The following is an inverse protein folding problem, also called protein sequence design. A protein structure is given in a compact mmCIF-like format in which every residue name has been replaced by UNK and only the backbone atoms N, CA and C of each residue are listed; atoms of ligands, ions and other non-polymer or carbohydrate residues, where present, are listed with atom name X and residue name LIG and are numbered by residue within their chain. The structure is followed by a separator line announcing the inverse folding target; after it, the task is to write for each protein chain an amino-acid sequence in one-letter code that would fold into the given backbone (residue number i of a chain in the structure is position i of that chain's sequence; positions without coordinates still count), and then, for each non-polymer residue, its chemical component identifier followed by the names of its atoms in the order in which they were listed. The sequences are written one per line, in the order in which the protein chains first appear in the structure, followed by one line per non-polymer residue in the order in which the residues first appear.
data_IF_827447321527
#
_entry.id   IF_827447321527
#
_cell.length_a   1.000
_cell.length_b   1.000
_cell.length_c   1.000
_cell.angle_alpha   90.00
_cell.angle_beta   90.00
_cell.angle_gamma   90.00
#
_symmetry.space_group_name_H-M   'P 1'
#
loop_
_entity.id
_entity.type
_entity.pdbx_description
1 polymer ?
2 non-polymer ?
3 non-polymer ?
4 water ?
#
# COMPACT_ATOMS: atom_id res chain seq x y z
N UNK A 1 11.65 21.37 -13.01
CA UNK A 1 12.76 22.21 -12.58
C UNK A 1 12.93 22.13 -11.06
N UNK A 2 11.82 22.09 -10.36
CA UNK A 2 11.77 22.02 -8.90
C UNK A 2 11.07 20.74 -8.42
N UNK A 3 11.77 19.92 -7.63
CA UNK A 3 11.14 18.71 -7.11
C UNK A 3 11.20 18.64 -5.59
N UNK A 4 10.83 19.76 -4.97
CA UNK A 4 10.88 19.94 -3.52
C UNK A 4 9.53 19.60 -2.91
N UNK A 5 9.49 18.62 -2.01
CA UNK A 5 8.21 18.28 -1.42
C UNK A 5 7.75 19.31 -0.39
N UNK A 6 6.45 19.46 -0.26
CA UNK A 6 5.89 20.20 0.86
C UNK A 6 4.86 19.34 1.56
N UNK A 7 4.54 19.62 2.82
CA UNK A 7 3.48 18.84 3.49
C UNK A 7 2.18 18.72 2.69
N UNK A 8 1.88 19.60 1.74
CA UNK A 8 0.68 19.37 0.93
C UNK A 8 0.71 18.20 -0.03
N UNK A 9 1.90 17.67 -0.32
CA UNK A 9 2.02 16.49 -1.15
C UNK A 9 1.65 15.22 -0.39
N UNK A 10 1.44 15.29 0.91
CA UNK A 10 0.92 14.20 1.71
C UNK A 10 1.86 13.00 1.76
N UNK A 11 3.15 13.28 1.79
CA UNK A 11 4.11 12.17 1.93
C UNK A 11 4.27 11.74 3.37
N UNK A 12 4.17 10.43 3.63
CA UNK A 12 4.26 9.94 4.99
C UNK A 12 5.24 8.76 5.04
N UNK A 13 5.77 8.53 6.24
CA UNK A 13 6.76 7.48 6.41
C UNK A 13 6.50 6.69 7.70
N UNK A 14 6.72 5.38 7.71
CA UNK A 14 6.57 4.70 9.01
C UNK A 14 7.79 4.93 9.86
N UNK A 15 7.59 4.95 11.20
CA UNK A 15 8.75 5.04 12.09
C UNK A 15 9.74 3.90 11.87
N UNK A 16 9.25 2.76 11.45
CA UNK A 16 10.11 1.60 11.27
C UNK A 16 10.90 1.64 9.97
N UNK A 17 10.67 2.66 9.15
CA UNK A 17 11.36 2.67 7.85
C UNK A 17 12.74 3.29 8.02
N UNK A 18 12.78 4.60 8.23
CA UNK A 18 14.07 5.25 8.51
C UNK A 18 14.64 4.71 9.81
N UNK A 19 13.82 4.13 10.69
CA UNK A 19 14.33 3.61 11.95
C UNK A 19 14.82 2.18 11.87
N UNK A 20 14.83 1.59 10.68
CA UNK A 20 15.30 0.18 10.57
C UNK A 20 16.80 0.12 10.88
N UNK A 21 17.19 -0.72 11.84
CA UNK A 21 18.59 -0.77 12.22
C UNK A 21 19.48 -1.63 11.34
N UNK A 22 18.88 -2.34 10.38
CA UNK A 22 19.78 -3.05 9.46
C UNK A 22 19.93 -4.52 9.79
N UNK A 23 19.19 -5.04 10.75
CA UNK A 23 19.27 -6.49 11.00
C UNK A 23 18.57 -7.29 9.93
N UNK A 24 19.24 -8.24 9.27
CA UNK A 24 18.58 -9.03 8.22
C UNK A 24 18.76 -10.51 8.62
N UNK A 25 18.29 -11.50 7.89
CA UNK A 25 18.36 -12.85 8.52
C UNK A 25 19.78 -13.37 8.56
N UNK A 26 20.73 -12.68 7.92
CA UNK A 26 22.11 -13.13 7.96
C UNK A 26 23.04 -12.16 8.65
N UNK A 27 22.54 -11.11 9.30
CA UNK A 27 23.51 -10.17 9.84
C UNK A 27 22.95 -9.27 10.91
N UNK A 28 23.88 -8.72 11.69
CA UNK A 28 23.54 -7.90 12.85
C UNK A 28 23.22 -6.47 12.39
N UNK A 29 22.66 -5.69 13.31
CA UNK A 29 22.35 -4.29 13.02
C UNK A 29 23.58 -3.51 12.63
N UNK A 30 23.45 -2.58 11.67
CA UNK A 30 24.54 -1.70 11.28
C UNK A 30 24.32 -0.26 11.73
N UNK A 31 23.14 0.03 12.27
CA UNK A 31 22.84 1.39 12.72
C UNK A 31 22.27 1.36 14.13
N UNK A 32 22.51 2.40 14.90
CA UNK A 32 21.87 2.51 16.19
C UNK A 32 20.39 2.79 16.10
N UNK A 33 19.65 2.56 17.17
CA UNK A 33 18.23 2.88 17.11
C UNK A 33 18.06 4.40 17.09
N UNK A 34 16.97 4.78 16.44
CA UNK A 34 16.61 6.19 16.40
C UNK A 34 15.47 6.43 17.38
N UNK A 35 15.53 7.57 18.09
CA UNK A 35 14.37 7.92 18.92
C UNK A 35 13.23 8.40 18.04
N UNK A 36 12.00 7.96 18.24
CA UNK A 36 10.87 8.43 17.42
C UNK A 36 10.79 9.94 17.30
N UNK A 37 11.24 10.63 18.36
CA UNK A 37 11.12 12.09 18.32
C UNK A 37 12.09 12.67 17.31
N UNK A 38 13.26 12.06 17.24
CA UNK A 38 14.24 12.54 16.27
C UNK A 38 13.78 12.25 14.84
N UNK A 39 13.17 11.09 14.63
CA UNK A 39 12.70 10.82 13.27
C UNK A 39 11.62 11.81 12.84
N UNK A 40 10.71 12.16 13.76
CA UNK A 40 9.66 13.10 13.40
C UNK A 40 10.25 14.43 13.01
N UNK A 41 11.23 14.89 13.78
CA UNK A 41 11.83 16.20 13.47
C UNK A 41 12.61 16.15 12.15
N UNK A 42 13.34 15.06 11.93
CA UNK A 42 14.14 14.93 10.73
C UNK A 42 13.26 14.85 9.46
N UNK A 43 12.20 14.07 9.56
CA UNK A 43 11.29 13.92 8.43
C UNK A 43 10.54 15.20 8.14
N UNK A 44 10.16 15.93 9.21
CA UNK A 44 9.55 17.23 8.96
C UNK A 44 10.46 18.18 8.19
N UNK A 45 11.74 18.18 8.50
CA UNK A 45 12.68 19.04 7.80
C UNK A 45 12.80 18.70 6.36
N UNK A 46 12.57 17.44 6.04
CA UNK A 46 12.68 17.03 4.64
C UNK A 46 11.44 17.31 3.83
N UNK A 47 10.35 17.74 4.50
CA UNK A 47 9.14 18.08 3.74
C UNK A 47 8.05 17.05 3.87
N UNK A 48 8.20 16.10 4.78
CA UNK A 48 7.11 15.13 4.92
C UNK A 48 5.87 15.72 5.59
N UNK A 49 4.73 15.10 5.37
CA UNK A 49 3.43 15.47 5.91
C UNK A 49 3.17 14.78 7.24
N UNK A 50 3.67 13.53 7.40
CA UNK A 50 3.36 12.84 8.63
C UNK A 50 4.09 11.51 8.78
N UNK A 51 3.80 10.84 9.91
CA UNK A 51 4.42 9.56 10.21
C UNK A 51 3.34 8.57 10.60
N UNK A 52 3.71 7.28 10.53
CA UNK A 52 2.86 6.20 10.98
C UNK A 52 3.65 5.29 11.93
N UNK A 53 2.91 4.42 12.64
CA UNK A 53 3.64 3.60 13.60
C UNK A 53 2.93 2.28 13.84
N UNK A 54 3.68 1.26 14.24
CA UNK A 54 3.12 0.12 14.96
C UNK A 54 3.09 0.48 16.46
N UNK A 55 2.15 -0.07 17.23
CA UNK A 55 2.19 0.07 18.70
C UNK A 55 3.60 -0.14 19.24
N UNK A 56 4.30 -1.21 18.88
CA UNK A 56 5.61 -1.49 19.47
C UNK A 56 6.75 -0.66 18.90
N UNK A 57 6.56 0.17 17.87
CA UNK A 57 7.61 1.09 17.49
C UNK A 57 7.66 2.28 18.47
N UNK A 58 6.49 2.58 19.03
CA UNK A 58 6.33 3.84 19.76
C UNK A 58 6.44 3.54 21.25
N UNK A 59 5.90 2.40 21.65
CA UNK A 59 5.89 1.98 23.06
C UNK A 59 6.52 0.59 23.11
N UNK A 60 7.71 0.50 23.70
CA UNK A 60 8.39 -0.80 23.76
C UNK A 60 7.49 -1.82 24.43
N UNK A 61 7.55 -3.03 23.89
CA UNK A 61 6.74 -4.15 24.33
C UNK A 61 6.97 -4.36 25.83
N UNK A 62 5.94 -4.58 26.61
CA UNK A 62 5.99 -4.85 28.03
C UNK A 62 6.15 -3.63 28.91
N UNK A 63 5.85 -2.47 28.34
CA UNK A 63 5.85 -1.20 29.02
C UNK A 63 4.69 -1.11 30.01
N UNK A 64 4.98 -0.53 31.18
CA UNK A 64 3.95 -0.25 32.17
C UNK A 64 3.00 0.84 31.68
N UNK A 65 1.77 0.89 32.14
CA UNK A 65 0.86 1.97 31.74
C UNK A 65 1.50 3.34 31.96
N UNK A 66 2.37 3.46 32.98
CA UNK A 66 2.97 4.78 33.19
C UNK A 66 4.07 5.02 32.16
N UNK A 67 4.85 4.01 31.76
CA UNK A 67 5.95 4.32 30.83
C UNK A 67 5.38 4.68 29.46
N UNK A 68 4.22 4.09 29.22
CA UNK A 68 3.41 4.28 28.02
C UNK A 68 2.89 5.72 27.90
N UNK A 69 2.32 6.28 28.97
CA UNK A 69 1.86 7.67 28.87
C UNK A 69 3.01 8.61 28.60
N UNK A 70 4.19 8.32 29.11
CA UNK A 70 5.39 9.12 28.89
C UNK A 70 5.85 9.07 27.43
N UNK A 71 5.80 7.85 26.86
CA UNK A 71 6.28 7.71 25.48
C UNK A 71 5.33 8.49 24.59
N UNK A 72 4.04 8.38 24.91
CA UNK A 72 3.10 9.08 24.03
C UNK A 72 3.22 10.60 24.16
N UNK A 73 3.32 11.09 25.39
CA UNK A 73 3.45 12.51 25.63
C UNK A 73 4.63 13.15 24.85
N UNK A 74 5.80 12.55 24.92
CA UNK A 74 6.96 13.01 24.19
C UNK A 74 6.72 13.04 22.67
N UNK A 75 6.04 11.99 22.21
CA UNK A 75 5.75 11.91 20.78
C UNK A 75 4.82 13.02 20.34
N UNK A 76 3.74 13.15 21.12
CA UNK A 76 2.77 14.22 20.83
C UNK A 76 3.40 15.58 20.86
N UNK A 77 4.34 15.83 21.77
CA UNK A 77 5.01 17.13 21.74
C UNK A 77 5.84 17.29 20.49
N UNK A 78 6.48 16.24 19.96
CA UNK A 78 7.17 16.44 18.67
C UNK A 78 6.23 16.70 17.51
N UNK A 79 5.02 16.11 17.57
CA UNK A 79 4.05 16.34 16.51
C UNK A 79 3.58 17.81 16.55
N UNK A 80 3.30 18.28 17.78
CA UNK A 80 2.92 19.69 17.94
C UNK A 80 4.00 20.66 17.54
N UNK A 81 5.24 20.33 17.82
CA UNK A 81 6.33 21.23 17.51
C UNK A 81 6.61 21.34 16.02
N UNK A 82 6.22 20.29 15.27
CA UNK A 82 6.58 20.24 13.87
C UNK A 82 5.39 20.40 12.94
N UNK A 83 4.16 20.21 13.41
CA UNK A 83 3.04 20.27 12.48
C UNK A 83 2.83 18.90 11.80
N UNK A 84 3.57 17.86 12.17
CA UNK A 84 3.42 16.55 11.52
C UNK A 84 2.14 15.87 11.95
N UNK A 85 1.50 15.09 11.06
CA UNK A 85 0.27 14.40 11.41
C UNK A 85 0.50 12.88 11.50
N UNK A 86 -0.50 12.17 12.00
CA UNK A 86 -0.45 10.70 12.09
C UNK A 86 -1.69 10.09 11.43
N UNK A 87 -1.63 9.90 10.12
CA UNK A 87 -2.85 9.49 9.38
C UNK A 87 -3.16 8.01 9.46
N UNK A 88 -2.20 7.19 9.87
CA UNK A 88 -2.44 5.74 9.87
C UNK A 88 -1.68 5.14 11.03
N UNK A 89 -2.20 4.07 11.62
CA UNK A 89 -1.44 3.32 12.60
C UNK A 89 -1.71 1.83 12.39
N UNK A 90 -0.93 0.99 13.04
CA UNK A 90 -1.09 -0.46 12.82
C UNK A 90 -0.57 -1.19 14.04
N UNK A 91 -0.74 -2.51 14.07
CA UNK A 91 -0.36 -3.28 15.26
C UNK A 91 0.81 -4.19 14.91
N UNK A 92 1.78 -4.37 15.78
CA UNK A 92 2.76 -5.40 15.47
C UNK A 92 2.25 -6.75 15.96
N UNK A 93 1.77 -7.60 15.07
CA UNK A 93 1.41 -8.98 15.44
C UNK A 93 2.35 -9.97 14.75
N UNK A 94 3.63 -9.60 14.65
CA UNK A 94 4.54 -10.49 13.96
C UNK A 94 5.89 -10.61 14.62
N UNK A 95 6.37 -9.71 15.46
CA UNK A 95 7.75 -9.81 15.94
C UNK A 95 7.93 -10.70 17.15
N UNK A 96 7.07 -10.52 18.16
CA UNK A 96 7.24 -11.36 19.35
C UNK A 96 7.03 -12.84 19.09
N UNK A 97 7.82 -13.70 19.70
CA UNK A 97 7.65 -15.15 19.53
C UNK A 97 6.25 -15.69 19.77
N UNK A 98 5.41 -15.04 20.59
CA UNK A 98 4.09 -15.63 20.78
C UNK A 98 3.31 -15.66 19.46
N UNK A 99 3.67 -14.84 18.49
CA UNK A 99 2.96 -14.73 17.21
C UNK A 99 3.59 -15.62 16.14
N UNK A 100 4.42 -16.59 16.55
CA UNK A 100 5.12 -17.41 15.54
C UNK A 100 4.18 -18.21 14.64
N UNK A 101 2.96 -18.53 15.02
CA UNK A 101 2.01 -19.21 14.14
C UNK A 101 0.87 -18.27 13.75
N UNK A 102 1.05 -16.97 13.99
CA UNK A 102 0.04 -16.01 13.61
C UNK A 102 -0.54 -15.24 14.80
N UNK A 103 -1.36 -14.24 14.51
CA UNK A 103 -2.11 -13.49 15.54
C UNK A 103 -3.56 -13.93 15.43
N UNK A 104 -4.28 -13.41 14.45
CA UNK A 104 -5.69 -13.71 14.32
C UNK A 104 -5.96 -15.15 13.92
N UNK A 105 -4.98 -15.83 13.29
CA UNK A 105 -5.30 -17.19 12.83
C UNK A 105 -4.32 -18.21 13.42
N UNK A 106 -3.70 -17.87 14.54
CA UNK A 106 -2.84 -18.80 15.30
C UNK A 106 -3.65 -20.03 15.64
N UNK A 107 -3.08 -21.23 15.63
CA UNK A 107 -3.88 -22.39 16.00
C UNK A 107 -4.32 -22.29 17.48
N UNK A 108 -3.50 -21.71 18.34
CA UNK A 108 -3.85 -21.63 19.77
C UNK A 108 -4.88 -20.57 19.98
N UNK A 109 -6.04 -20.90 20.55
CA UNK A 109 -7.10 -19.92 20.77
C UNK A 109 -6.70 -18.82 21.72
N UNK A 110 -5.92 -19.07 22.77
CA UNK A 110 -5.54 -18.00 23.69
C UNK A 110 -4.67 -16.96 22.97
N UNK A 111 -3.87 -17.38 22.00
CA UNK A 111 -3.05 -16.37 21.27
C UNK A 111 -3.94 -15.50 20.42
N UNK A 112 -4.94 -16.05 19.75
CA UNK A 112 -5.90 -15.29 18.95
C UNK A 112 -6.61 -14.24 19.82
N UNK A 113 -7.03 -14.62 21.03
CA UNK A 113 -7.69 -13.61 21.87
C UNK A 113 -6.71 -12.55 22.29
N UNK A 114 -5.48 -12.89 22.64
CA UNK A 114 -4.47 -11.88 22.97
C UNK A 114 -4.22 -10.94 21.80
N UNK A 115 -4.10 -11.49 20.57
CA UNK A 115 -3.88 -10.62 19.42
C UNK A 115 -4.98 -9.58 19.25
N UNK A 116 -6.23 -9.98 19.48
CA UNK A 116 -7.32 -9.02 19.37
C UNK A 116 -7.22 -7.99 20.47
N UNK A 117 -6.94 -8.41 21.71
CA UNK A 117 -6.83 -7.36 22.73
C UNK A 117 -5.67 -6.42 22.45
N UNK A 118 -4.54 -6.90 21.92
CA UNK A 118 -3.41 -5.98 21.65
C UNK A 118 -3.78 -4.99 20.58
N UNK A 119 -4.54 -5.46 19.58
CA UNK A 119 -5.02 -4.63 18.49
C UNK A 119 -5.97 -3.53 19.03
N UNK A 120 -6.95 -3.96 19.84
CA UNK A 120 -7.97 -2.97 20.28
C UNK A 120 -7.33 -1.85 21.06
N UNK A 121 -6.40 -2.18 21.95
CA UNK A 121 -5.66 -1.19 22.74
C UNK A 121 -5.02 -0.19 21.83
N UNK A 122 -4.46 -0.62 20.69
CA UNK A 122 -3.79 0.36 19.85
C UNK A 122 -4.79 1.09 18.97
N UNK A 123 -5.98 0.56 18.66
CA UNK A 123 -6.92 1.38 17.88
C UNK A 123 -7.34 2.62 18.67
N UNK A 124 -7.52 2.39 20.00
CA UNK A 124 -7.87 3.57 20.81
C UNK A 124 -6.79 4.62 20.77
N UNK A 125 -5.52 4.22 20.84
CA UNK A 125 -4.42 5.20 20.78
C UNK A 125 -4.39 5.85 19.41
N UNK A 126 -4.62 5.08 18.34
CA UNK A 126 -4.59 5.68 17.02
C UNK A 126 -5.64 6.78 16.85
N UNK A 127 -6.84 6.49 17.34
CA UNK A 127 -7.91 7.48 17.29
C UNK A 127 -7.52 8.73 18.07
N UNK A 128 -6.93 8.55 19.24
CA UNK A 128 -6.47 9.69 20.05
C UNK A 128 -5.49 10.54 19.27
N UNK A 129 -4.64 9.91 18.47
CA UNK A 129 -3.65 10.67 17.72
C UNK A 129 -4.16 11.19 16.39
N UNK A 130 -5.38 10.88 16.00
CA UNK A 130 -6.06 11.39 14.84
C UNK A 130 -5.93 10.54 13.59
N UNK A 131 -5.51 9.28 13.76
CA UNK A 131 -5.38 8.46 12.55
C UNK A 131 -6.71 8.20 11.88
N UNK A 132 -6.75 8.17 10.54
CA UNK A 132 -8.04 7.87 9.92
C UNK A 132 -8.11 6.45 9.35
N UNK A 133 -6.95 5.81 9.26
CA UNK A 133 -6.86 4.46 8.69
C UNK A 133 -6.10 3.55 9.64
N UNK A 134 -6.57 2.33 9.85
CA UNK A 134 -5.86 1.40 10.73
C UNK A 134 -5.47 0.22 9.82
N UNK A 135 -4.16 -0.03 9.69
CA UNK A 135 -3.74 -1.08 8.73
C UNK A 135 -3.55 -2.40 9.44
N UNK A 136 -3.80 -3.51 8.71
CA UNK A 136 -3.50 -4.80 9.28
C UNK A 136 -2.72 -5.61 8.24
N UNK A 137 -1.49 -5.96 8.61
CA UNK A 137 -0.68 -6.84 7.76
C UNK A 137 -0.49 -8.14 8.56
N UNK A 138 -1.14 -9.18 8.06
CA UNK A 138 -1.08 -10.46 8.78
C UNK A 138 0.17 -11.20 8.36
N UNK A 139 1.33 -10.69 8.73
CA UNK A 139 2.60 -11.28 8.27
C UNK A 139 2.84 -12.71 8.77
N UNK A 140 2.25 -13.11 9.89
CA UNK A 140 2.49 -14.47 10.36
C UNK A 140 1.29 -15.37 10.09
N UNK A 141 0.24 -14.96 9.40
CA UNK A 141 -0.93 -15.77 9.15
C UNK A 141 -0.63 -16.64 7.94
N UNK A 142 -0.40 -17.93 8.11
CA UNK A 142 0.05 -18.68 6.93
C UNK A 142 0.66 -19.99 7.42
N UNK A 143 1.58 -20.51 6.61
CA UNK A 143 2.10 -21.86 6.93
C UNK A 143 3.33 -22.16 6.11
N UNK A 144 4.16 -23.09 6.60
CA UNK A 144 5.24 -23.62 5.78
C UNK A 144 4.89 -25.00 5.26
N UNK A 145 3.88 -25.62 5.82
CA UNK A 145 3.51 -26.98 5.42
C UNK A 145 2.00 -27.13 5.31
N UNK A 146 1.55 -28.14 4.54
CA UNK A 146 0.15 -28.26 4.16
C UNK A 146 -0.80 -28.62 5.28
N UNK A 147 -0.33 -29.46 6.19
CA UNK A 147 -1.25 -29.92 7.22
C UNK A 147 -1.34 -29.02 8.41
N UNK A 148 -0.45 -28.01 8.50
CA UNK A 148 -0.41 -27.19 9.69
C UNK A 148 -1.57 -26.23 9.82
N UNK A 149 -2.25 -25.94 8.70
CA UNK A 149 -3.27 -24.87 8.72
C UNK A 149 -4.41 -25.33 7.84
N UNK A 150 -5.60 -25.53 8.38
CA UNK A 150 -6.78 -25.74 7.55
C UNK A 150 -7.23 -24.36 7.08
N UNK A 151 -7.14 -24.05 5.79
CA UNK A 151 -7.33 -22.65 5.40
C UNK A 151 -8.78 -22.21 5.51
N UNK A 152 -9.77 -23.10 5.34
CA UNK A 152 -11.13 -22.65 5.56
C UNK A 152 -11.33 -22.29 7.03
N UNK A 153 -10.79 -23.10 7.96
CA UNK A 153 -10.99 -22.70 9.37
C UNK A 153 -10.23 -21.41 9.67
N UNK A 154 -9.02 -21.24 9.08
CA UNK A 154 -8.28 -20.00 9.30
C UNK A 154 -9.02 -18.82 8.70
N UNK A 155 -9.67 -18.92 7.56
CA UNK A 155 -10.43 -17.77 7.08
C UNK A 155 -11.64 -17.50 7.98
N UNK A 156 -12.25 -18.57 8.53
CA UNK A 156 -13.31 -18.29 9.50
C UNK A 156 -12.79 -17.47 10.67
N UNK A 157 -11.59 -17.81 11.18
CA UNK A 157 -11.01 -17.07 12.31
C UNK A 157 -10.62 -15.66 11.92
N UNK A 158 -10.16 -15.49 10.66
CA UNK A 158 -9.77 -14.14 10.24
C UNK A 158 -11.01 -13.26 10.10
N UNK A 159 -12.08 -13.82 9.56
CA UNK A 159 -13.34 -13.08 9.43
C UNK A 159 -13.88 -12.73 10.82
N UNK A 160 -13.78 -13.73 11.72
CA UNK A 160 -14.26 -13.47 13.09
C UNK A 160 -13.51 -12.32 13.71
N UNK A 161 -12.19 -12.26 13.54
CA UNK A 161 -11.38 -11.19 14.10
C UNK A 161 -11.73 -9.83 13.50
N UNK A 162 -11.81 -9.77 12.18
CA UNK A 162 -12.14 -8.44 11.61
C UNK A 162 -13.56 -8.06 11.95
N UNK A 163 -14.48 -9.01 12.04
CA UNK A 163 -15.85 -8.67 12.41
C UNK A 163 -15.90 -8.10 13.82
N UNK A 164 -15.18 -8.69 14.77
CA UNK A 164 -15.16 -8.12 16.12
C UNK A 164 -14.50 -6.76 16.14
N UNK A 165 -13.45 -6.52 15.34
CA UNK A 165 -12.89 -5.16 15.33
C UNK A 165 -13.87 -4.14 14.76
N UNK A 166 -14.67 -4.55 13.79
CA UNK A 166 -15.67 -3.64 13.23
C UNK A 166 -16.74 -3.33 14.29
N UNK A 167 -17.11 -4.36 15.03
CA UNK A 167 -18.10 -4.11 16.09
C UNK A 167 -17.59 -3.14 17.10
N UNK A 168 -16.30 -3.30 17.45
CA UNK A 168 -15.68 -2.41 18.43
C UNK A 168 -15.69 -0.99 17.92
N UNK A 169 -15.21 -0.69 16.71
CA UNK A 169 -15.11 0.72 16.38
C UNK A 169 -16.52 1.29 16.21
N UNK A 170 -17.48 0.48 15.79
CA UNK A 170 -18.84 1.04 15.63
C UNK A 170 -19.47 1.28 16.99
N UNK A 171 -19.26 0.38 17.92
CA UNK A 171 -19.85 0.61 19.25
C UNK A 171 -19.20 1.78 19.95
N UNK A 172 -17.94 2.08 19.62
CA UNK A 172 -17.27 3.22 20.25
C UNK A 172 -17.54 4.53 19.52
N UNK A 173 -18.15 4.46 18.36
CA UNK A 173 -18.42 5.66 17.58
C UNK A 173 -17.24 6.25 16.84
N UNK A 174 -16.20 5.44 16.64
CA UNK A 174 -14.97 5.96 16.04
C UNK A 174 -15.08 6.11 14.52
N UNK A 175 -14.45 7.14 13.98
CA UNK A 175 -14.41 7.38 12.55
C UNK A 175 -13.01 6.98 12.09
N UNK A 176 -12.82 5.67 11.97
CA UNK A 176 -11.54 5.15 11.48
C UNK A 176 -11.97 3.98 10.60
N UNK A 177 -11.25 3.64 9.56
CA UNK A 177 -11.55 2.55 8.65
C UNK A 177 -10.35 1.60 8.62
N UNK A 178 -10.58 0.36 8.23
CA UNK A 178 -9.50 -0.62 8.26
C UNK A 178 -8.94 -0.85 6.87
N UNK A 179 -7.66 -1.16 6.75
CA UNK A 179 -7.09 -1.46 5.43
C UNK A 179 -6.26 -2.74 5.58
N UNK A 180 -6.58 -3.78 4.83
CA UNK A 180 -5.80 -4.99 4.91
C UNK A 180 -4.68 -4.96 3.87
N UNK A 181 -3.50 -5.33 4.34
CA UNK A 181 -2.32 -5.28 3.47
C UNK A 181 -1.97 -6.70 3.07
N UNK A 182 -2.13 -7.07 1.82
CA UNK A 182 -1.76 -8.43 1.38
C UNK A 182 -0.26 -8.55 1.13
N UNK A 183 0.24 -9.79 1.26
CA UNK A 183 1.63 -10.10 0.86
C UNK A 183 1.67 -11.59 0.53
N UNK A 184 2.34 -12.08 -0.49
CA UNK A 184 2.20 -13.50 -0.81
C UNK A 184 3.01 -14.46 0.05
N UNK A 185 4.15 -14.02 0.56
CA UNK A 185 5.02 -14.89 1.34
C UNK A 185 6.00 -13.99 2.10
N UNK A 186 6.69 -14.54 3.07
CA UNK A 186 7.79 -13.96 3.80
C UNK A 186 7.24 -13.05 4.89
N UNK A 187 7.28 -13.45 6.15
CA UNK A 187 8.08 -14.53 6.67
C UNK A 187 7.47 -15.93 6.70
N UNK A 188 6.18 -16.07 6.41
CA UNK A 188 5.67 -17.45 6.33
C UNK A 188 5.87 -17.96 4.90
N UNK A 189 5.92 -19.29 4.75
CA UNK A 189 6.14 -19.84 3.40
C UNK A 189 5.06 -19.44 2.42
N UNK A 190 3.82 -19.38 2.85
CA UNK A 190 2.72 -18.78 2.11
C UNK A 190 1.86 -18.03 3.12
N UNK A 191 1.44 -16.83 2.77
CA UNK A 191 0.65 -16.01 3.72
C UNK A 191 -0.77 -16.01 3.22
N UNK A 192 -1.73 -16.00 4.15
CA UNK A 192 -3.14 -15.96 3.73
C UNK A 192 -3.49 -14.58 3.17
N UNK A 193 -4.45 -14.52 2.24
CA UNK A 193 -4.77 -13.28 1.52
C UNK A 193 -3.53 -12.74 0.82
N UNK A 194 -2.98 -13.50 -0.14
CA UNK A 194 -1.65 -13.18 -0.65
C UNK A 194 -1.57 -12.02 -1.63
N UNK A 195 -2.73 -11.63 -2.20
CA UNK A 195 -2.66 -10.55 -3.16
C UNK A 195 -3.83 -9.59 -2.94
N UNK A 196 -3.77 -8.42 -3.61
CA UNK A 196 -4.90 -7.48 -3.50
C UNK A 196 -6.22 -8.14 -3.86
N UNK A 197 -6.23 -9.03 -4.88
CA UNK A 197 -7.48 -9.67 -5.22
C UNK A 197 -8.02 -10.53 -4.10
N UNK A 198 -7.20 -11.40 -3.49
CA UNK A 198 -7.71 -12.23 -2.40
C UNK A 198 -8.19 -11.38 -1.23
N UNK A 199 -7.55 -10.23 -0.94
CA UNK A 199 -8.04 -9.36 0.14
C UNK A 199 -9.36 -8.73 -0.21
N UNK A 200 -9.51 -8.23 -1.44
CA UNK A 200 -10.78 -7.64 -1.87
C UNK A 200 -11.91 -8.65 -1.77
N UNK A 201 -11.65 -9.91 -2.14
CA UNK A 201 -12.73 -10.88 -2.15
C UNK A 201 -13.14 -11.22 -0.73
N UNK A 202 -12.14 -11.32 0.14
CA UNK A 202 -12.40 -11.60 1.56
C UNK A 202 -13.26 -10.53 2.21
N UNK A 203 -12.99 -9.26 1.87
CA UNK A 203 -13.74 -8.15 2.50
C UNK A 203 -15.22 -8.23 2.23
N UNK A 204 -15.58 -8.79 1.10
CA UNK A 204 -16.99 -8.83 0.71
C UNK A 204 -17.72 -9.86 1.56
N UNK A 205 -17.04 -10.67 2.33
CA UNK A 205 -17.73 -11.58 3.22
C UNK A 205 -17.74 -11.12 4.67
N UNK A 206 -17.23 -9.93 4.97
CA UNK A 206 -17.29 -9.44 6.34
C UNK A 206 -18.67 -8.91 6.64
N UNK A 207 -18.98 -8.81 7.93
CA UNK A 207 -20.36 -8.35 8.16
C UNK A 207 -20.55 -6.92 7.77
N UNK A 208 -19.57 -6.03 7.89
CA UNK A 208 -19.80 -4.64 7.51
C UNK A 208 -18.71 -4.24 6.52
N UNK A 209 -18.85 -4.65 5.29
CA UNK A 209 -17.74 -4.50 4.35
C UNK A 209 -17.37 -3.06 4.07
N UNK A 210 -18.29 -2.13 4.30
CA UNK A 210 -17.93 -0.73 3.99
C UNK A 210 -16.84 -0.19 4.90
N UNK A 211 -16.50 -0.83 6.03
CA UNK A 211 -15.48 -0.36 6.93
C UNK A 211 -14.08 -0.83 6.51
N UNK A 212 -13.99 -1.68 5.50
CA UNK A 212 -12.68 -2.28 5.20
C UNK A 212 -12.24 -2.04 3.76
N UNK A 213 -10.96 -1.71 3.54
CA UNK A 213 -10.41 -1.57 2.19
C UNK A 213 -9.06 -2.28 2.15
N UNK A 214 -8.28 -1.97 1.11
CA UNK A 214 -6.94 -2.55 1.07
C UNK A 214 -5.86 -1.48 1.20
N UNK A 215 -4.68 -1.92 1.63
CA UNK A 215 -3.43 -1.15 1.68
C UNK A 215 -2.41 -1.95 0.88
N UNK A 216 -2.46 -1.85 -0.43
CA UNK A 216 -1.49 -2.62 -1.25
C UNK A 216 -0.10 -2.02 -1.14
N UNK A 217 0.90 -2.88 -1.35
CA UNK A 217 2.30 -2.46 -1.30
C UNK A 217 3.00 -2.81 -2.63
N UNK A 218 3.73 -1.83 -3.20
CA UNK A 218 4.35 -2.09 -4.50
C UNK A 218 5.09 -3.41 -4.54
N UNK A 219 5.99 -3.63 -3.60
CA UNK A 219 6.91 -4.78 -3.69
C UNK A 219 6.13 -6.04 -3.41
N UNK A 220 5.07 -5.99 -2.61
CA UNK A 220 4.34 -7.24 -2.31
C UNK A 220 3.72 -7.84 -3.54
N UNK A 221 3.03 -7.03 -4.34
CA UNK A 221 2.41 -7.64 -5.50
C UNK A 221 3.47 -8.05 -6.52
N UNK A 222 4.57 -7.29 -6.58
CA UNK A 222 5.63 -7.72 -7.50
C UNK A 222 6.32 -9.00 -7.07
N UNK A 223 6.23 -9.40 -5.80
CA UNK A 223 6.78 -10.69 -5.36
C UNK A 223 5.99 -11.87 -5.89
N UNK A 224 4.82 -11.56 -6.42
CA UNK A 224 4.04 -12.58 -7.13
C UNK A 224 4.10 -12.36 -8.64
N UNK A 225 4.94 -11.43 -9.06
CA UNK A 225 5.10 -11.21 -10.52
C UNK A 225 3.90 -10.50 -11.12
N UNK A 226 3.08 -9.86 -10.27
CA UNK A 226 1.85 -9.22 -10.78
C UNK A 226 2.07 -7.77 -11.17
N UNK A 227 1.14 -7.21 -11.94
CA UNK A 227 1.27 -5.80 -12.39
C UNK A 227 0.60 -4.97 -11.32
N UNK A 228 1.46 -4.18 -10.64
CA UNK A 228 0.91 -3.40 -9.49
C UNK A 228 -0.03 -2.34 -9.98
N UNK A 229 0.22 -1.50 -10.98
CA UNK A 229 -0.84 -0.58 -11.44
C UNK A 229 -2.14 -1.28 -11.82
N UNK A 230 -2.11 -2.49 -12.40
CA UNK A 230 -3.40 -3.16 -12.69
C UNK A 230 -4.15 -3.49 -11.40
N UNK A 231 -3.43 -3.94 -10.37
CA UNK A 231 -4.14 -4.32 -9.13
C UNK A 231 -4.66 -3.07 -8.45
N UNK A 232 -3.92 -1.99 -8.52
CA UNK A 232 -4.46 -0.73 -7.93
C UNK A 232 -5.69 -0.30 -8.69
N UNK A 233 -5.71 -0.46 -10.01
CA UNK A 233 -6.91 -0.06 -10.77
C UNK A 233 -8.10 -0.86 -10.32
N UNK A 234 -7.85 -2.17 -10.05
CA UNK A 234 -9.00 -2.97 -9.61
C UNK A 234 -9.48 -2.54 -8.24
N UNK A 235 -8.54 -2.20 -7.38
CA UNK A 235 -8.94 -1.69 -6.07
C UNK A 235 -9.68 -0.37 -6.20
N UNK A 236 -9.23 0.54 -7.06
CA UNK A 236 -9.97 1.80 -7.24
C UNK A 236 -11.36 1.56 -7.81
N UNK A 237 -11.45 0.63 -8.75
CA UNK A 237 -12.73 0.31 -9.38
C UNK A 237 -13.70 -0.19 -8.33
N UNK A 238 -13.22 -0.94 -7.31
CA UNK A 238 -14.11 -1.46 -6.30
C UNK A 238 -14.38 -0.44 -5.20
N UNK A 239 -13.77 0.74 -5.23
CA UNK A 239 -13.97 1.76 -4.20
C UNK A 239 -13.20 1.43 -2.92
N UNK A 240 -12.11 0.66 -3.00
CA UNK A 240 -11.47 0.17 -1.78
C UNK A 240 -10.01 0.55 -1.61
N UNK A 241 -9.47 1.50 -2.37
CA UNK A 241 -8.09 1.91 -2.10
C UNK A 241 -8.04 2.93 -0.96
N UNK A 242 -7.86 2.44 0.26
CA UNK A 242 -7.94 3.33 1.41
C UNK A 242 -6.58 3.93 1.76
N UNK A 243 -5.53 3.27 1.32
CA UNK A 243 -4.16 3.69 1.71
C UNK A 243 -3.22 2.97 0.73
N UNK A 244 -1.96 3.36 0.67
CA UNK A 244 -1.07 2.67 -0.26
C UNK A 244 0.35 2.71 0.30
N UNK A 245 1.12 1.62 0.14
CA UNK A 245 2.51 1.58 0.58
C UNK A 245 3.45 1.62 -0.63
N UNK A 246 4.33 2.64 -0.67
CA UNK A 246 5.16 2.80 -1.85
C UNK A 246 6.60 2.43 -1.57
N UNK A 247 7.23 1.67 -2.48
CA UNK A 247 8.62 1.27 -2.33
C UNK A 247 9.04 0.69 -3.69
N UNK A 248 10.21 0.04 -3.71
CA UNK A 248 10.65 -0.57 -4.98
C UNK A 248 11.12 -2.02 -4.74
N UNK A 249 11.07 -2.82 -5.81
CA UNK A 249 11.31 -4.25 -5.70
C UNK A 249 11.91 -4.69 -7.05
N UNK A 250 12.99 -5.46 -7.04
CA UNK A 250 13.51 -5.98 -8.31
C UNK A 250 13.03 -7.42 -8.49
N UNK A 251 11.79 -7.58 -8.88
CA UNK A 251 11.31 -8.92 -9.25
C UNK A 251 10.88 -9.82 -8.12
N UNK A 252 10.86 -11.13 -8.43
CA UNK A 252 10.41 -12.17 -7.53
C UNK A 252 11.56 -12.73 -6.73
N UNK A 253 11.65 -12.27 -5.50
CA UNK A 253 12.70 -12.63 -4.54
C UNK A 253 12.24 -12.11 -3.18
N UNK A 254 13.11 -12.13 -2.21
CA UNK A 254 12.78 -11.63 -0.88
C UNK A 254 12.30 -10.19 -0.98
N UNK A 255 11.59 -9.65 -0.02
CA UNK A 255 11.04 -8.31 -0.07
C UNK A 255 12.16 -7.30 0.17
N UNK A 256 12.54 -6.56 -0.88
CA UNK A 256 13.72 -5.71 -0.76
C UNK A 256 13.46 -4.36 -0.10
N UNK A 257 12.23 -3.86 -0.19
CA UNK A 257 11.87 -2.57 0.40
C UNK A 257 12.80 -1.46 -0.05
N UNK A 258 13.11 -1.39 -1.36
CA UNK A 258 13.95 -0.29 -1.82
C UNK A 258 13.19 1.02 -1.80
N UNK A 259 13.95 2.12 -1.96
CA UNK A 259 13.17 3.37 -1.98
C UNK A 259 12.29 3.44 -3.21
N UNK A 260 11.18 4.16 -3.10
CA UNK A 260 10.29 4.32 -4.23
C UNK A 260 11.00 4.93 -5.45
N UNK A 261 10.74 4.36 -6.61
CA UNK A 261 11.37 4.74 -7.87
C UNK A 261 12.46 3.76 -8.26
N UNK A 262 13.06 3.15 -7.25
CA UNK A 262 13.99 2.04 -7.50
C UNK A 262 13.15 0.82 -7.87
N UNK A 263 13.79 -0.23 -8.34
CA UNK A 263 13.04 -1.42 -8.72
C UNK A 263 12.51 -1.18 -10.13
N UNK A 264 11.22 -1.41 -10.30
CA UNK A 264 10.66 -1.31 -11.64
C UNK A 264 10.18 0.12 -11.90
N UNK A 265 11.04 0.86 -12.60
CA UNK A 265 10.79 2.29 -12.80
C UNK A 265 9.58 2.54 -13.70
N UNK A 266 9.43 1.76 -14.79
CA UNK A 266 8.25 2.03 -15.61
C UNK A 266 6.97 1.74 -14.85
N UNK A 267 6.97 0.70 -14.00
CA UNK A 267 5.74 0.47 -13.21
C UNK A 267 5.45 1.60 -12.25
N UNK A 268 6.55 2.24 -11.78
CA UNK A 268 6.33 3.40 -10.89
C UNK A 268 5.70 4.54 -11.66
N UNK A 269 6.10 4.74 -12.90
CA UNK A 269 5.52 5.79 -13.76
C UNK A 269 4.05 5.54 -13.96
N UNK A 270 3.67 4.27 -14.29
CA UNK A 270 2.27 4.01 -14.57
C UNK A 270 1.44 4.06 -13.30
N UNK A 271 2.06 3.70 -12.17
CA UNK A 271 1.35 3.86 -10.90
C UNK A 271 1.05 5.33 -10.62
N UNK A 272 2.06 6.18 -10.72
CA UNK A 272 1.81 7.61 -10.41
C UNK A 272 0.77 8.17 -11.39
N UNK A 273 0.90 7.82 -12.65
CA UNK A 273 -0.12 8.27 -13.62
C UNK A 273 -1.52 7.91 -13.17
N UNK A 274 -1.71 6.66 -12.70
CA UNK A 274 -3.04 6.25 -12.30
C UNK A 274 -3.51 6.92 -11.02
N UNK A 275 -2.65 7.01 -10.00
CA UNK A 275 -3.08 7.65 -8.77
C UNK A 275 -3.47 9.12 -8.99
N UNK A 276 -2.70 9.82 -9.80
CA UNK A 276 -2.98 11.25 -10.04
C UNK A 276 -4.17 11.38 -10.97
N UNK A 277 -4.32 10.53 -11.97
CA UNK A 277 -5.53 10.72 -12.81
C UNK A 277 -6.80 10.21 -12.15
N UNK A 278 -6.76 9.29 -11.20
CA UNK A 278 -7.96 8.86 -10.50
C UNK A 278 -8.26 9.79 -9.33
N UNK A 279 -7.35 10.71 -9.02
CA UNK A 279 -7.59 11.63 -7.92
C UNK A 279 -7.52 10.96 -6.57
N UNK A 280 -6.66 9.96 -6.40
CA UNK A 280 -6.45 9.36 -5.07
C UNK A 280 -6.05 10.47 -4.12
N UNK A 281 -6.76 10.56 -2.99
CA UNK A 281 -6.41 11.69 -2.12
C UNK A 281 -5.82 11.27 -0.78
N UNK A 282 -5.53 9.98 -0.60
CA UNK A 282 -4.97 9.56 0.67
C UNK A 282 -3.50 9.87 0.75
N UNK A 283 -2.88 9.43 1.83
CA UNK A 283 -1.45 9.58 1.98
C UNK A 283 -0.65 8.78 0.93
N UNK A 284 0.49 9.35 0.56
CA UNK A 284 1.54 8.68 -0.21
C UNK A 284 2.56 8.19 0.82
N UNK A 285 2.34 6.98 1.27
CA UNK A 285 3.12 6.43 2.37
C UNK A 285 4.29 5.59 1.88
N UNK A 286 5.47 5.83 2.39
CA UNK A 286 6.64 5.05 1.99
C UNK A 286 6.92 3.99 3.07
N UNK A 287 6.87 2.73 2.61
CA UNK A 287 7.19 1.62 3.51
C UNK A 287 8.43 1.00 2.89
N UNK A 288 9.59 1.45 3.35
CA UNK A 288 10.84 1.10 2.68
C UNK A 288 11.91 0.95 3.77
N UNK A 289 13.06 0.44 3.36
CA UNK A 289 14.17 0.32 4.29
C UNK A 289 15.39 0.93 3.67
N UNK A 290 16.03 1.92 4.25
CA UNK A 290 17.33 2.31 3.70
C UNK A 290 18.29 1.12 3.83
N UNK A 291 19.00 0.75 2.75
CA UNK A 291 19.86 -0.44 2.83
C UNK A 291 20.84 -0.39 3.97
N UNK A 292 21.21 -1.56 4.47
CA UNK A 292 22.06 -1.59 5.68
C UNK A 292 23.50 -1.20 5.40
N UNK A 293 23.86 -0.96 4.13
CA UNK A 293 25.13 -0.36 3.76
C UNK A 293 25.22 1.08 4.20
N UNK A 294 24.12 1.72 4.54
CA UNK A 294 24.16 3.17 4.70
C UNK A 294 24.35 3.62 6.16
N UNK A 295 24.98 4.78 6.33
CA UNK A 295 24.92 5.40 7.67
C UNK A 295 23.74 6.34 7.76
N UNK A 296 23.59 7.11 8.86
CA UNK A 296 22.42 7.95 8.92
C UNK A 296 22.32 9.02 7.87
N UNK A 297 23.40 9.56 7.32
CA UNK A 297 23.24 10.46 6.20
C UNK A 297 22.64 9.73 5.02
N UNK A 298 22.98 8.46 4.80
CA UNK A 298 22.35 7.73 3.69
C UNK A 298 20.90 7.41 3.99
N UNK A 299 20.52 7.21 5.24
CA UNK A 299 19.10 7.06 5.54
C UNK A 299 18.27 8.24 5.06
N UNK A 300 18.74 9.46 5.39
CA UNK A 300 17.93 10.64 5.03
C UNK A 300 17.98 10.91 3.55
N UNK A 301 19.09 10.53 2.95
CA UNK A 301 19.17 10.68 1.50
C UNK A 301 18.18 9.74 0.80
N UNK A 302 18.10 8.52 1.31
CA UNK A 302 17.16 7.55 0.76
C UNK A 302 15.72 7.96 0.95
N UNK A 303 15.37 8.48 2.14
CA UNK A 303 14.02 9.01 2.33
C UNK A 303 13.72 10.19 1.44
N UNK A 304 14.70 11.09 1.28
CA UNK A 304 14.42 12.20 0.37
C UNK A 304 14.20 11.74 -1.05
N UNK A 305 14.91 10.70 -1.47
CA UNK A 305 14.76 10.22 -2.84
C UNK A 305 13.40 9.60 -3.09
N UNK A 306 12.76 9.03 -2.08
CA UNK A 306 11.39 8.54 -2.24
C UNK A 306 10.49 9.65 -2.75
N UNK A 307 10.57 10.82 -2.07
CA UNK A 307 9.67 11.90 -2.41
C UNK A 307 10.06 12.54 -3.73
N UNK A 308 11.36 12.68 -3.94
CA UNK A 308 11.84 13.29 -5.19
C UNK A 308 11.36 12.47 -6.37
N UNK A 309 11.47 11.14 -6.29
CA UNK A 309 11.11 10.34 -7.47
C UNK A 309 9.61 10.38 -7.70
N UNK A 310 8.80 10.38 -6.63
CA UNK A 310 7.38 10.57 -6.86
C UNK A 310 7.16 11.88 -7.63
N UNK A 311 7.78 12.96 -7.18
CA UNK A 311 7.45 14.24 -7.84
C UNK A 311 8.00 14.32 -9.24
N UNK A 312 9.15 13.71 -9.56
CA UNK A 312 9.56 13.67 -10.98
C UNK A 312 8.56 12.89 -11.81
N UNK A 313 8.17 11.68 -11.33
CA UNK A 313 7.23 10.91 -12.12
C UNK A 313 5.89 11.59 -12.29
N UNK A 314 5.43 12.28 -11.26
CA UNK A 314 4.18 13.02 -11.37
C UNK A 314 4.27 14.08 -12.47
N UNK A 315 5.39 14.76 -12.54
CA UNK A 315 5.52 15.78 -13.60
C UNK A 315 5.57 15.10 -14.96
N UNK A 316 6.30 13.99 -15.11
CA UNK A 316 6.35 13.35 -16.44
C UNK A 316 5.01 12.73 -16.82
N UNK A 317 4.26 12.16 -15.87
CA UNK A 317 2.97 11.56 -16.28
C UNK A 317 1.98 12.65 -16.64
N UNK A 318 2.03 13.81 -15.94
CA UNK A 318 1.13 14.90 -16.32
C UNK A 318 1.47 15.48 -17.69
N UNK A 319 2.75 15.55 -18.03
CA UNK A 319 3.17 16.02 -19.36
C UNK A 319 2.72 15.07 -20.44
N UNK A 320 2.80 13.75 -20.14
CA UNK A 320 2.32 12.73 -21.07
C UNK A 320 0.85 12.91 -21.42
N UNK A 321 0.04 13.05 -20.36
CA UNK A 321 -1.39 13.04 -20.62
C UNK A 321 -1.81 14.36 -21.29
N UNK A 322 -1.04 15.42 -21.09
CA UNK A 322 -1.44 16.76 -21.58
C UNK A 322 -0.94 16.95 -22.98
N UNK A 323 -0.08 16.06 -23.46
CA UNK A 323 0.53 16.25 -24.78
C UNK A 323 -0.49 16.03 -25.89
N UNK A 324 -0.84 16.99 -26.74
CA UNK A 324 -1.83 16.71 -27.77
C UNK A 324 -1.43 15.55 -28.69
N UNK A 325 -0.15 15.30 -28.88
CA UNK A 325 0.26 14.18 -29.69
C UNK A 325 -0.10 12.86 -29.01
N UNK A 326 -0.02 12.84 -27.70
CA UNK A 326 -0.42 11.60 -26.99
C UNK A 326 -1.91 11.41 -27.05
N UNK A 327 -2.66 12.53 -26.91
CA UNK A 327 -4.13 12.44 -26.96
C UNK A 327 -4.56 11.95 -28.33
N UNK A 328 -3.87 12.34 -29.39
CA UNK A 328 -4.22 11.78 -30.68
C UNK A 328 -3.89 10.30 -30.78
N UNK A 329 -2.71 9.92 -30.22
CA UNK A 329 -2.36 8.48 -30.24
C UNK A 329 -3.33 7.66 -29.39
N UNK A 330 -3.89 8.19 -28.32
CA UNK A 330 -4.86 7.44 -27.50
C UNK A 330 -6.10 7.18 -28.36
N UNK A 331 -6.48 8.18 -29.15
CA UNK A 331 -7.62 7.93 -30.04
C UNK A 331 -7.27 6.96 -31.14
N UNK A 332 -6.03 7.03 -31.63
CA UNK A 332 -5.65 6.09 -32.68
C UNK A 332 -5.67 4.66 -32.17
N UNK A 333 -5.41 4.48 -30.88
CA UNK A 333 -5.43 3.13 -30.25
C UNK A 333 -6.77 2.77 -29.67
N UNK A 334 -7.76 3.62 -29.88
CA UNK A 334 -9.14 3.43 -29.50
C UNK A 334 -9.35 3.34 -28.00
N UNK A 335 -8.54 4.06 -27.23
CA UNK A 335 -8.87 4.15 -25.80
C UNK A 335 -10.19 4.86 -25.57
N UNK A 336 -10.59 5.73 -26.50
CA UNK A 336 -11.90 6.38 -26.34
C UNK A 336 -13.04 5.39 -26.49
N UNK A 337 -12.90 4.44 -27.39
CA UNK A 337 -13.93 3.42 -27.56
C UNK A 337 -13.98 2.42 -26.42
N UNK A 338 -12.85 2.21 -25.75
CA UNK A 338 -12.89 1.28 -24.62
C UNK A 338 -13.81 1.79 -23.52
N UNK A 339 -13.91 3.13 -23.43
CA UNK A 339 -14.71 3.75 -22.37
C UNK A 339 -16.18 3.85 -22.72
N UNK A 340 -16.55 3.44 -23.91
CA UNK A 340 -17.96 3.47 -24.29
C UNK A 340 -18.60 2.14 -24.04
N UNK A 341 -19.87 2.14 -23.62
CA UNK A 341 -20.52 0.83 -23.37
C UNK A 341 -20.55 0.02 -24.64
N UNK A 342 -20.37 -1.28 -24.41
CA UNK A 342 -20.45 -2.24 -25.49
C UNK A 342 -21.86 -2.34 -26.05
N UNK A 343 -22.81 -2.24 -25.11
CA UNK A 343 -24.19 -2.50 -25.62
C UNK A 343 -25.24 -1.78 -24.79
N UNK A 344 -25.16 -0.46 -24.86
CA UNK A 344 -26.11 0.39 -24.13
C UNK A 344 -27.51 0.21 -24.73
N UNK A 345 -27.57 -0.31 -25.94
CA UNK A 345 -28.82 -0.57 -26.64
C UNK A 345 -29.51 -1.77 -25.99
N UNK A 346 -28.82 -2.56 -25.17
CA UNK A 346 -29.47 -3.68 -24.49
C UNK A 346 -29.34 -5.01 -25.19
N UNK A 347 -29.63 -6.09 -24.46
CA UNK A 347 -29.44 -7.44 -24.93
C UNK A 347 -30.25 -7.73 -26.18
N UNK A 348 -31.53 -7.37 -26.20
CA UNK A 348 -32.31 -7.77 -27.39
C UNK A 348 -31.83 -7.08 -28.65
N UNK A 349 -31.48 -5.81 -28.55
CA UNK A 349 -30.97 -5.15 -29.74
C UNK A 349 -29.61 -5.69 -30.17
N UNK A 350 -28.77 -6.10 -29.24
CA UNK A 350 -27.55 -6.81 -29.64
C UNK A 350 -27.83 -8.10 -30.40
N UNK A 351 -28.78 -8.89 -29.93
CA UNK A 351 -29.15 -10.16 -30.56
C UNK A 351 -29.73 -9.97 -31.96
N UNK A 352 -30.41 -8.85 -32.16
CA UNK A 352 -31.00 -8.57 -33.46
C UNK A 352 -30.08 -7.77 -34.37
N UNK A 353 -28.90 -7.38 -33.90
CA UNK A 353 -28.00 -6.60 -34.74
C UNK A 353 -27.16 -7.43 -35.67
N UNK A 354 -27.49 -7.54 -36.95
CA UNK A 354 -26.70 -8.38 -37.85
C UNK A 354 -25.27 -7.88 -38.05
N UNK A 355 -25.06 -6.60 -37.79
CA UNK A 355 -23.70 -6.06 -37.96
C UNK A 355 -22.78 -6.56 -36.85
N UNK A 356 -23.36 -7.20 -35.83
CA UNK A 356 -22.55 -7.70 -34.72
C UNK A 356 -22.17 -9.13 -34.95
N UNK A 357 -22.69 -9.81 -35.98
CA UNK A 357 -22.30 -11.21 -36.15
C UNK A 357 -22.45 -11.68 -37.57
N UNK A 358 -23.68 -11.81 -38.05
CA UNK A 358 -23.96 -12.34 -39.39
C UNK A 358 -23.20 -11.58 -40.45
N UNK A 359 -23.19 -10.27 -40.30
CA UNK A 359 -22.59 -9.41 -41.31
C UNK A 359 -21.33 -8.68 -40.84
N UNK A 360 -20.77 -9.15 -39.74
CA UNK A 360 -19.54 -8.53 -39.25
C UNK A 360 -18.38 -8.98 -40.09
N UNK A 361 -17.58 -8.06 -40.56
CA UNK A 361 -16.44 -8.44 -41.36
C UNK A 361 -15.24 -8.67 -40.45
N UNK A 362 -15.02 -9.93 -40.06
CA UNK A 362 -13.99 -10.20 -39.05
C UNK A 362 -12.61 -9.98 -39.66
N UNK A 363 -12.43 -10.21 -40.96
CA UNK A 363 -11.08 -10.08 -41.50
C UNK A 363 -10.71 -8.61 -41.56
N UNK A 364 -11.65 -7.73 -41.84
CA UNK A 364 -11.33 -6.31 -41.85
C UNK A 364 -11.02 -5.81 -40.44
N UNK A 365 -11.78 -6.24 -39.44
CA UNK A 365 -11.47 -5.83 -38.06
C UNK A 365 -10.12 -6.36 -37.63
N UNK A 366 -9.82 -7.61 -37.96
CA UNK A 366 -8.55 -8.19 -37.53
C UNK A 366 -7.35 -7.49 -38.12
N UNK A 367 -7.51 -6.91 -39.33
CA UNK A 367 -6.38 -6.25 -39.94
C UNK A 367 -6.07 -4.88 -39.37
N UNK A 368 -6.94 -4.29 -38.55
CA UNK A 368 -6.61 -2.97 -38.04
C UNK A 368 -5.50 -3.04 -36.97
N UNK A 369 -4.41 -2.35 -37.11
CA UNK A 369 -3.38 -2.41 -36.04
C UNK A 369 -3.84 -1.60 -34.87
N UNK A 370 -3.40 -1.91 -33.65
CA UNK A 370 -3.81 -1.19 -32.47
C UNK A 370 -2.90 0.03 -32.21
N UNK A 371 -1.76 0.16 -32.90
CA UNK A 371 -0.88 1.30 -32.74
C UNK A 371 -0.36 1.48 -31.31
N UNK A 372 -0.23 0.35 -30.58
CA UNK A 372 0.22 0.47 -29.19
C UNK A 372 1.71 0.73 -29.07
N UNK A 373 2.52 0.31 -30.04
CA UNK A 373 3.96 0.52 -29.88
C UNK A 373 4.29 2.00 -30.03
N UNK A 374 3.64 2.71 -30.97
CA UNK A 374 3.94 4.13 -31.04
C UNK A 374 3.48 4.85 -29.78
N UNK A 375 2.33 4.50 -29.22
CA UNK A 375 1.87 5.11 -27.96
C UNK A 375 2.87 4.86 -26.83
N UNK A 376 3.39 3.61 -26.78
CA UNK A 376 4.30 3.27 -25.66
C UNK A 376 5.64 3.98 -25.80
N UNK A 377 6.06 4.24 -27.06
CA UNK A 377 7.32 4.97 -27.21
C UNK A 377 7.06 6.43 -26.88
N UNK A 378 5.87 6.97 -27.16
CA UNK A 378 5.63 8.33 -26.63
C UNK A 378 5.70 8.37 -25.12
N UNK A 379 5.21 7.29 -24.49
CA UNK A 379 5.25 7.26 -23.02
C UNK A 379 6.69 7.14 -22.50
N UNK A 380 7.52 6.39 -23.21
CA UNK A 380 8.94 6.28 -22.87
C UNK A 380 9.66 7.61 -23.03
N UNK A 381 9.41 8.26 -24.19
CA UNK A 381 10.05 9.56 -24.40
C UNK A 381 9.66 10.56 -23.31
N UNK A 382 8.39 10.57 -22.91
CA UNK A 382 8.00 11.49 -21.82
C UNK A 382 8.68 11.15 -20.51
N UNK A 383 8.68 9.87 -20.17
CA UNK A 383 9.36 9.45 -18.94
C UNK A 383 10.81 9.89 -18.91
N UNK A 384 11.53 9.73 -20.01
CA UNK A 384 12.96 10.05 -20.05
C UNK A 384 13.23 11.53 -20.36
N UNK A 385 12.18 12.27 -20.63
CA UNK A 385 12.37 13.73 -20.87
C UNK A 385 13.01 13.92 -22.22
N UNK A 386 12.62 13.13 -23.20
CA UNK A 386 13.28 13.11 -24.50
C UNK A 386 12.33 13.58 -25.59
N UNK A 387 11.43 14.49 -25.26
CA UNK A 387 10.45 14.90 -26.28
C UNK A 387 10.91 16.01 -27.21
N UNK A 388 10.87 15.65 -28.50
CA UNK A 388 11.14 16.46 -29.65
C UNK A 388 10.71 15.79 -30.95
#
# INVERSE_FOLDING_TARGET
MNYQPTPEDRFTFGLWTVGWQGRDPFGDATRRALDPVESVRRLAELGAHGVTFHDDDLIPFGSSDSEREEHVKRFRQALDDTGMKVPMATTNLFTHPVFKDGGFTANDRDVRRYALRKTIRNIDLAVELGAETYVAWGGREGAESGGAKDVRDALDRMKEAFDLLGEYVTSQGYDIRFAIEPKPNEPRGDILLPTVGHALAFIERLERPELYGVNPEVGHEQMAGLNFPHGIAQALWAGKLFHIDLNGQNGIKYDQDLRFGAGDLRAAFWLVDLLESAGYSGPRHFDFKPPRTEDFDGVWASAAGCMRNYLILKERAAAFRADPEVQEALRASRLDELARPTAADGLQALLDDRSAFEEFDVDAAAARGMAFERLDQLAMDHLLGARG
#
